data_IF_062264168498
#
_entry.id   IF_062264168498
#
_cell.length_a   1.000
_cell.length_b   1.000
_cell.length_c   1.000
_cell.angle_alpha   90.00
_cell.angle_beta   90.00
_cell.angle_gamma   90.00
#
_symmetry.space_group_name_H-M   'P 1'
#
loop_
_entity.id
_entity.type
_entity.pdbx_description
1 polymer ?
#
# COMPACT_ATOMS: atom_id res chain seq x y z
N UNK A 1 -6.80 -4.67 11.32
CA UNK A 1 -5.77 -4.80 9.95
C UNK A 1 -4.94 -6.16 10.68
N UNK A 2 -4.93 -6.86 11.14
CA UNK A 2 -4.18 -8.10 11.83
C UNK A 2 -4.96 -9.26 10.72
N UNK A 3 -7.01 -9.26 11.06
CA UNK A 3 -7.39 -10.52 10.54
C UNK A 3 -7.21 -9.91 8.99
N UNK A 4 -7.72 -8.67 8.77
CA UNK A 4 -7.70 -8.52 7.13
C UNK A 4 -6.49 -8.97 6.54
N UNK A 5 -5.29 -8.49 7.04
CA UNK A 5 -3.77 -9.61 6.24
C UNK A 5 -3.39 -10.53 6.32
N UNK A 6 -4.54 -11.29 7.26
CA UNK A 6 -4.44 -13.23 7.09
C UNK A 6 -5.22 -13.68 6.31
N UNK A 7 -6.42 -13.32 6.35
CA UNK A 7 -7.04 -13.68 5.36
C UNK A 7 -7.24 -12.88 4.14
N UNK A 8 -6.41 -11.58 3.35
CA UNK A 8 -5.72 -11.01 2.47
C UNK A 8 -4.41 -12.07 1.87
N UNK A 9 -3.60 -12.36 2.68
CA UNK A 9 -2.86 -13.18 2.34
C UNK A 9 -3.42 -14.03 1.46
N UNK A 10 -4.29 -15.47 2.29
CA UNK A 10 -4.75 -16.51 1.69
C UNK A 10 -5.84 -16.10 0.33
N UNK A 11 -6.40 -14.95 0.03
CA UNK A 11 -6.85 -14.73 -0.94
C UNK A 11 -6.00 -14.58 -2.17
N UNK A 12 -4.58 -13.58 -1.42
CA UNK A 12 -3.74 -13.37 -2.87
C UNK A 12 -3.32 -14.57 -2.77
N UNK A 13 -2.93 -15.84 -2.20
CA UNK A 13 -1.97 -16.78 -2.43
C UNK A 13 -2.97 -18.03 -3.79
N UNK A 14 -4.92 -18.20 -3.12
CA UNK A 14 -5.33 -18.52 -4.23
C UNK A 14 -5.48 -17.65 -5.46
N UNK A 15 -5.50 -16.12 -5.47
CA UNK A 15 -5.13 -15.15 -6.70
C UNK A 15 -3.89 -15.88 -7.58
N UNK A 16 -2.48 -15.92 -6.94
CA UNK A 16 -1.29 -16.31 -7.63
C UNK A 16 -1.50 -17.36 -8.38
N UNK A 17 -2.12 -18.48 -7.76
CA UNK A 17 -2.54 -19.79 -8.50
C UNK A 17 -2.99 -19.84 -9.81
N UNK A 18 -4.78 -18.85 -9.54
CA UNK A 18 -4.84 -18.92 -10.61
C UNK A 18 -4.27 -18.44 -11.76
N UNK A 19 -3.46 -17.10 -11.64
CA UNK A 19 -2.80 -16.50 -12.44
C UNK A 19 -1.93 -17.08 -12.91
N UNK A 20 -0.79 -18.43 -12.55
CA UNK A 20 -0.07 -19.05 -13.08
C UNK A 20 -0.64 -20.34 -13.93
N UNK A 21 -1.71 -20.62 -13.24
CA UNK A 21 -2.70 -21.51 -14.43
C UNK A 21 -3.29 -21.20 -15.53
N UNK A 22 -4.00 -19.59 -15.63
CA UNK A 22 -4.36 -19.29 -16.81
C UNK A 22 -3.30 -18.13 -17.53
N UNK A 23 -1.72 -18.70 -17.16
CA UNK A 23 -0.87 -17.61 -17.92
C UNK A 23 -0.86 -18.23 -19.06
N UNK A 24 -0.93 -16.65 -20.39
CA UNK A 24 -0.68 -17.14 -21.67
C UNK A 24 0.72 -16.54 -22.33
N UNK A 25 1.26 -16.44 -23.17
CA UNK A 25 2.16 -15.80 -23.84
C UNK A 25 1.32 -14.69 -24.72
N UNK A 26 1.57 -13.44 -24.65
CA UNK A 26 0.62 -13.03 -25.72
C UNK A 26 1.85 -12.19 -25.84
N UNK A 27 2.32 -11.47 -27.05
CA UNK A 27 2.96 -10.70 -28.16
C UNK A 27 4.27 -11.36 -27.20
N UNK A 28 4.67 -12.44 -27.42
CA UNK A 28 6.01 -13.01 -26.62
C UNK A 28 6.61 -12.53 -25.19
N UNK A 29 5.45 -11.76 -24.25
CA UNK A 29 5.65 -11.71 -23.24
C UNK A 29 4.53 -12.59 -22.06
N UNK A 30 5.20 -12.89 -20.98
CA UNK A 30 3.78 -14.08 -20.17
C UNK A 30 2.88 -13.10 -19.46
N UNK A 31 1.50 -12.82 -19.87
CA UNK A 31 0.69 -11.79 -19.71
C UNK A 31 -0.14 -13.15 -18.67
N UNK A 32 -0.81 -12.58 -17.05
CA UNK A 32 -1.54 -12.83 -16.43
C UNK A 32 -1.88 -11.93 -15.29
N UNK A 33 -3.32 -11.96 -15.09
CA UNK A 33 -3.48 -11.17 -14.30
C UNK A 33 -5.11 -11.44 -13.88
N UNK A 34 -5.79 -10.95 -13.21
CA UNK A 34 -7.48 -10.90 -12.69
C UNK A 34 -8.34 -10.72 -13.70
N UNK A 35 -7.72 -10.10 -14.87
CA UNK A 35 -8.70 -10.16 -16.59
C UNK A 35 -8.59 -11.53 -17.41
N UNK A 36 -7.56 -12.15 -17.25
CA UNK A 36 -6.89 -13.13 -17.50
C UNK A 36 -7.85 -14.23 -17.70
N UNK A 37 -7.56 -14.76 -15.61
CA UNK A 37 -8.32 -15.84 -15.14
C UNK A 37 -10.27 -15.87 -15.28
N UNK A 38 -10.45 -14.40 -15.29
CA UNK A 38 -11.67 -13.91 -15.70
C UNK A 38 -12.32 -14.42 -16.98
N UNK A 39 -11.48 -14.12 -18.50
CA UNK A 39 -11.31 -14.50 -19.38
C UNK A 39 -11.34 -16.30 -19.68
N UNK A 40 -10.71 -16.45 -19.65
CA UNK A 40 -10.64 -18.06 -19.66
C UNK A 40 -11.28 -18.76 -18.89
N UNK A 41 -11.38 -18.73 -17.67
CA UNK A 41 -11.71 -19.77 -16.33
C UNK A 41 -13.01 -19.62 -16.51
N UNK A 42 -13.65 -18.36 -15.94
CA UNK A 42 -14.66 -17.93 -16.05
C UNK A 42 -15.78 -17.87 -17.67
N UNK A 43 -15.51 -17.69 -18.24
CA UNK A 43 -15.74 -16.82 -19.69
C UNK A 43 -16.58 -16.03 -20.21
N UNK A 44 -16.92 -14.85 -19.20
CA UNK A 44 -18.11 -13.95 -19.45
C UNK A 44 -16.58 -12.93 -20.08
N UNK A 45 -17.04 -12.35 -21.17
CA UNK A 45 -15.92 -11.26 -21.46
C UNK A 45 -16.42 -10.29 -21.13
N UNK A 46 -16.96 -10.01 -20.88
CA UNK A 46 -18.09 -8.40 -20.28
C UNK A 46 -17.12 -8.15 -18.68
N UNK A 47 -17.28 -9.04 -18.23
CA UNK A 47 -16.86 -9.00 -16.80
C UNK A 47 -15.26 -9.04 -16.90
N UNK A 48 -14.35 -9.49 -17.48
CA UNK A 48 -13.15 -9.38 -17.79
C UNK A 48 -12.76 -8.06 -17.92
N UNK A 49 -13.39 -6.76 -18.79
CA UNK A 49 -13.49 -5.85 -19.57
C UNK A 49 -13.68 -4.58 -18.31
N UNK A 50 -14.62 -5.35 -17.53
CA UNK A 50 -14.64 -4.43 -16.51
C UNK A 50 -13.43 -4.58 -15.84
N UNK A 51 -13.43 -5.47 -14.63
CA UNK A 51 -11.86 -5.52 -14.15
C UNK A 51 -10.79 -4.95 -14.85
N UNK A 52 -10.48 -5.35 -15.96
CA UNK A 52 -9.94 -4.59 -16.38
C UNK A 52 -9.44 -2.79 -16.56
N UNK A 53 -10.92 -2.78 -16.99
CA UNK A 53 -10.57 -1.26 -16.72
C UNK A 53 -10.45 -0.53 -15.50
N UNK A 54 -11.62 -0.78 -14.62
CA UNK A 54 -11.29 -1.04 -13.06
C UNK A 54 -9.57 -1.01 -12.74
N UNK A 55 -8.84 -1.77 -12.86
CA UNK A 55 -7.65 -2.49 -12.55
C UNK A 55 -6.50 -1.14 -13.25
N UNK A 56 -7.01 -1.10 -14.81
CA UNK A 56 -6.34 0.15 -14.97
C UNK A 56 -6.17 1.70 -14.60
N UNK A 57 -7.60 2.11 -14.24
CA UNK A 57 -7.76 3.03 -14.17
C UNK A 57 -6.85 3.41 -12.35
N UNK A 58 -7.28 2.46 -11.63
CA UNK A 58 -6.49 2.07 -9.90
C UNK A 58 -5.28 2.16 -10.12
N UNK A 59 -4.58 1.33 -10.78
CA UNK A 59 -3.34 1.08 -10.90
C UNK A 59 -2.11 2.03 -11.68
N UNK A 60 -3.09 2.71 -12.78
CA UNK A 60 -2.62 3.61 -13.63
C UNK A 60 -2.85 5.12 -12.93
N UNK A 61 -3.69 5.32 -12.38
CA UNK A 61 -4.17 6.81 -12.20
C UNK A 61 -3.93 7.26 -10.22
N UNK A 62 -4.86 6.22 -9.85
CA UNK A 62 -5.29 6.50 -8.77
C UNK A 62 -4.27 5.99 -7.30
N UNK A 63 -3.60 5.03 -6.90
CA UNK A 63 -2.46 4.43 -6.69
C UNK A 63 -1.44 5.54 -6.90
N UNK A 64 -0.64 5.51 -8.03
CA UNK A 64 0.30 6.33 -7.61
C UNK A 64 0.44 7.62 -7.66
N UNK A 65 -0.53 7.93 -7.89
CA UNK A 65 -1.34 9.78 -7.15
C UNK A 65 -1.11 9.83 -5.67
N UNK A 66 -1.98 8.70 -5.05
CA UNK A 66 -2.07 9.22 -3.73
C UNK A 66 -0.55 8.73 -3.16
N UNK A 67 0.07 7.58 -3.67
CA UNK A 67 1.30 7.37 -3.29
C UNK A 67 2.57 8.63 -3.09
N UNK A 68 2.69 9.27 -4.39
CA UNK A 68 3.16 10.61 -4.68
C UNK A 68 2.92 11.98 -3.90
N UNK A 69 1.39 11.75 -3.57
CA UNK A 69 0.91 12.76 -2.66
C UNK A 69 1.67 12.45 -0.90
N UNK A 70 1.41 11.26 -0.75
CA UNK A 70 1.95 10.71 0.67
C UNK A 70 3.61 10.90 0.70
N UNK A 71 4.23 10.73 -0.07
CA UNK A 71 5.99 10.97 -0.32
C UNK A 71 6.19 12.95 -0.10
N UNK A 72 5.31 13.58 -1.00
CA UNK A 72 5.32 14.49 -0.86
C UNK A 72 5.01 15.89 0.44
N UNK A 73 3.91 15.24 1.03
CA UNK A 73 3.35 15.81 2.11
C UNK A 73 4.38 15.41 3.26
N UNK A 74 5.19 13.78 3.21
CA UNK A 74 6.45 13.80 4.51
C UNK A 74 7.30 14.79 4.20
N UNK A 75 7.92 14.79 2.71
CA UNK A 75 8.81 15.11 2.51
C UNK A 75 9.22 16.97 2.60
N UNK A 76 7.79 17.48 2.68
CA UNK A 76 7.28 18.73 2.99
C UNK A 76 7.76 18.94 4.76
N UNK A 77 7.23 18.17 5.52
CA UNK A 77 6.73 17.86 7.16
C UNK A 77 8.51 17.57 7.32
N UNK A 78 9.39 17.11 7.01
CA UNK A 78 11.02 16.81 7.40
C UNK A 78 11.94 17.32 7.02
N UNK A 79 11.95 18.17 5.54
CA UNK A 79 12.75 18.73 4.83
C UNK A 79 12.35 19.79 4.64
N UNK A 80 10.97 20.13 4.34
CA UNK A 80 10.60 21.58 4.77
C UNK A 80 10.53 22.29 2.26
N UNK A 81 10.96 20.30 1.98
CA UNK A 81 11.37 21.06 0.80
C UNK A 81 9.53 21.24 -0.17
N UNK A 82 9.36 22.11 -1.36
CA UNK A 82 8.43 22.09 -1.67
C UNK A 82 7.87 21.30 -2.69
N UNK A 83 6.84 21.14 -2.58
CA UNK A 83 6.05 19.55 -3.19
C UNK A 83 5.86 19.10 -4.73
N UNK A 84 6.33 20.40 -5.50
CA UNK A 84 6.54 20.33 -6.85
C UNK A 84 8.19 19.86 -7.20
N UNK A 85 9.07 20.08 -6.10
CA UNK A 85 10.55 19.66 -6.53
C UNK A 85 10.75 18.22 -6.02
N UNK A 86 9.93 17.57 -5.00
CA UNK A 86 9.51 16.34 -4.65
C UNK A 86 9.03 15.91 -5.71
N UNK A 87 7.62 16.39 -6.27
CA UNK A 87 7.10 15.29 -7.65
C UNK A 87 8.25 15.05 -8.78
N UNK A 88 9.16 16.43 -9.03
CA UNK A 88 9.93 16.17 -10.05
C UNK A 88 11.02 15.35 -10.66
N UNK A 89 11.61 14.91 -8.51
CA UNK A 89 12.28 13.91 -8.21
C UNK A 89 11.49 12.46 -8.26
N UNK A 90 10.35 12.44 -7.94
CA UNK A 90 9.83 10.72 -7.85
C UNK A 90 9.54 10.39 -9.59
N UNK A 91 8.53 11.96 -10.08
CA UNK A 91 8.65 11.23 -11.39
C UNK A 91 9.92 10.40 -12.54
N UNK A 92 11.00 11.93 -12.12
CA UNK A 92 12.28 11.78 -13.33
C UNK A 92 12.52 10.01 -12.76
N UNK A 93 12.70 9.35 -11.14
CA UNK A 93 12.79 8.50 -11.14
C UNK A 93 11.99 6.78 -11.31
N UNK A 94 11.02 7.37 -11.54
CA UNK A 94 9.98 6.40 -11.46
C UNK A 94 9.90 6.17 -13.40
N UNK A 95 9.82 7.01 -14.15
CA UNK A 95 10.18 7.52 -15.67
C UNK A 95 11.84 6.93 -15.92
N UNK A 96 12.61 6.41 -15.45
CA UNK A 96 14.27 5.89 -15.51
C UNK A 96 13.23 4.33 -15.64
N UNK A 97 12.66 4.11 -14.87
CA UNK A 97 12.32 2.39 -14.21
C UNK A 97 11.58 1.69 -15.41
N UNK A 98 10.24 2.87 -15.80
CA UNK A 98 9.05 2.86 -16.43
C UNK A 98 9.89 2.48 -18.36
N UNK A 99 11.03 3.41 -18.50
CA UNK A 99 11.00 3.41 -20.05
C UNK A 99 11.99 1.72 -20.16
N UNK A 100 12.40 1.62 -19.27
CA UNK A 100 13.11 0.10 -19.38
C UNK A 100 12.34 -0.94 -19.71
N UNK A 101 11.15 -1.07 -19.77
CA UNK A 101 9.92 -1.91 -19.99
C UNK A 101 9.48 -3.01 -18.64
N UNK A 102 8.68 -4.38 -18.90
CA UNK A 102 8.29 -4.81 -17.49
C UNK A 102 9.30 -5.62 -16.58
N UNK A 103 10.70 -6.17 -17.74
CA UNK A 103 11.68 -6.77 -17.04
C UNK A 103 12.17 -5.68 -16.06
N UNK A 104 12.71 -4.80 -16.26
CA UNK A 104 13.43 -3.73 -15.72
C UNK A 104 12.46 -3.53 -14.42
N UNK A 105 11.28 -3.12 -14.66
CA UNK A 105 10.00 -2.93 -13.15
C UNK A 105 10.35 -4.15 -12.46
N UNK A 106 10.58 -5.61 -12.54
CA UNK A 106 10.67 -6.50 -11.66
C UNK A 106 12.03 -6.59 -11.01
N UNK A 107 13.03 -6.55 -11.46
CA UNK A 107 14.44 -6.53 -11.19
C UNK A 107 14.70 -5.44 -10.31
N UNK A 108 14.19 -4.06 -10.51
CA UNK A 108 14.19 -3.14 -9.73
C UNK A 108 12.95 -3.09 -8.06
N UNK A 109 12.22 -3.98 -8.00
CA UNK A 109 11.13 -3.75 -7.23
C UNK A 109 12.02 -5.16 -6.50
N UNK A 110 12.22 -6.41 -6.84
CA UNK A 110 12.54 -7.33 -6.55
C UNK A 110 14.04 -7.20 -5.43
N UNK A 111 14.81 -5.50 -5.65
CA UNK A 111 16.44 -5.42 -4.95
C UNK A 111 15.39 -4.79 -4.27
N UNK A 112 14.43 -3.55 -3.99
CA UNK A 112 14.19 -2.21 -3.48
C UNK A 112 13.30 -2.60 -2.56
N UNK A 113 12.59 -4.11 -2.65
CA UNK A 113 11.32 -4.36 -1.26
C UNK A 113 11.98 -5.06 -0.25
N UNK A 114 13.00 -5.97 -0.62
CA UNK A 114 13.36 -6.47 0.64
C UNK A 114 14.49 -5.44 1.56
N UNK A 115 15.16 -4.63 0.74
CA UNK A 115 15.76 -3.68 1.51
C UNK A 115 14.74 -2.36 2.29
N UNK A 116 13.64 -2.03 1.73
CA UNK A 116 12.64 -1.48 2.86
C UNK A 116 12.12 -2.15 3.78
N UNK A 117 11.88 -3.36 3.72
CA UNK A 117 11.15 -3.89 4.58
C UNK A 117 12.17 -4.30 6.03
N UNK A 118 13.17 -4.69 5.61
CA UNK A 118 14.46 -4.67 6.46
C UNK A 118 14.79 -3.31 7.01
N UNK A 119 14.73 -2.05 6.67
CA UNK A 119 14.87 -0.78 7.03
C UNK A 119 13.61 -0.41 8.03
N UNK A 120 12.68 -0.90 7.21
CA UNK A 120 11.69 -0.43 8.45
C UNK A 120 11.24 -1.37 9.89
N UNK A 121 11.52 -2.75 9.54
CA UNK A 121 11.24 -3.88 10.93
C UNK A 121 12.39 -3.19 11.48
N UNK A 122 14.03 -2.79 11.17
CA UNK A 122 14.65 -2.28 11.99
C UNK A 122 14.60 -1.26 12.59
N UNK A 123 13.97 -0.07 11.95
CA UNK A 123 13.47 1.10 12.80
C UNK A 123 12.50 1.16 13.80
N UNK A 124 11.23 0.05 13.11
CA UNK A 124 10.23 -0.12 14.44
C UNK A 124 10.91 -1.11 15.35
N UNK A 125 11.58 -2.23 15.74
CA UNK A 125 12.67 -2.77 16.53
C UNK A 125 13.08 -1.69 17.35
N UNK A 126 13.88 -1.04 16.53
CA UNK A 126 14.40 -0.20 17.74
C UNK A 126 13.88 1.02 18.39
N UNK A 127 12.63 1.06 17.55
CA UNK A 127 11.53 2.59 18.31
C UNK A 127 10.88 1.79 19.69
N UNK A 128 10.64 0.39 19.76
CA UNK A 128 9.79 -0.12 20.59
C UNK A 128 10.87 -0.66 21.49
N UNK A 129 12.44 -1.30 21.35
CA UNK A 129 13.42 -1.08 22.32
C UNK A 129 13.59 0.33 23.11
N UNK A 130 13.55 1.49 22.57
CA UNK A 130 13.66 3.01 23.45
C UNK A 130 12.63 2.37 23.73
N UNK A 131 11.34 2.41 24.31
CA UNK A 131 9.84 2.54 24.76
C UNK A 131 9.44 1.42 25.02
N UNK A 132 10.27 0.91 25.81
CA UNK A 132 9.36 -0.69 26.48
C UNK A 132 8.74 -0.62 27.30
N UNK A 133 8.30 0.37 27.84
CA UNK A 133 7.38 1.15 29.09
C UNK A 133 6.43 1.11 28.88
N UNK A 134 5.93 1.88 27.25
CA UNK A 134 4.49 2.38 26.37
C UNK A 134 4.30 1.05 25.86
N UNK A 135 4.36 -0.17 25.53
CA UNK A 135 3.89 -1.07 24.65
C UNK A 135 2.96 -1.74 25.24
N UNK A 136 2.79 -2.07 26.52
CA UNK A 136 1.80 -2.76 27.56
C UNK A 136 0.32 -1.53 27.20
N UNK A 137 0.79 -0.46 27.16
CA UNK A 137 -0.25 0.78 27.39
C UNK A 137 -0.63 0.75 25.79
N UNK A 138 -0.08 0.56 25.25
CA UNK A 138 -0.84 0.80 23.58
C UNK A 138 -1.21 -0.74 23.18
N UNK A 139 -0.48 -2.00 22.89
CA UNK A 139 -1.33 -2.74 23.19
C UNK A 139 -2.23 -3.65 23.50
N UNK A 140 -3.31 -2.52 24.80
CA UNK A 140 -4.02 -2.53 25.42
C UNK A 140 -5.03 -1.80 24.92
N UNK A 141 -4.70 -0.50 24.70
CA UNK A 141 -5.38 0.47 23.50
C UNK A 141 -5.91 -0.22 22.24
N UNK A 142 -5.23 -1.23 21.81
CA UNK A 142 -5.76 -1.54 20.51
C UNK A 142 -6.42 -2.62 20.57
N UNK A 143 -6.05 -3.24 21.24
CA UNK A 143 -7.43 -4.63 22.13
C UNK A 143 -8.54 -3.67 22.55
N UNK A 144 -8.83 -2.74 23.42
CA UNK A 144 -9.77 -1.88 23.80
C UNK A 144 -10.73 -1.62 22.12
N UNK A 145 -9.63 -0.51 21.65
CA UNK A 145 -10.25 -0.46 20.66
C UNK A 145 -10.48 -0.92 19.02
N UNK A 146 -10.21 -2.20 19.66
CA UNK A 146 -10.85 -3.37 18.71
C UNK A 146 -11.88 -4.09 19.03
N UNK A 147 -11.78 -4.31 20.22
CA UNK A 147 -13.20 -4.74 20.66
C UNK A 147 -14.35 -4.14 21.70
N UNK A 148 -14.12 -3.12 21.87
CA UNK A 148 -15.16 -2.58 22.95
C UNK A 148 -16.00 -1.65 22.40
N UNK A 149 -17.31 -1.95 22.79
CA UNK A 149 -18.99 -1.73 21.74
C UNK A 149 -19.13 -1.05 21.30
N UNK A 150 -18.44 0.43 21.21
CA UNK A 150 -18.83 1.72 20.69
C UNK A 150 -18.32 1.83 19.17
N UNK A 151 -17.37 0.82 18.91
CA UNK A 151 -17.60 0.36 17.46
C UNK A 151 -18.30 -0.43 16.67
N UNK A 152 -19.27 -0.34 17.16
CA UNK A 152 -20.56 -0.87 15.54
C UNK A 152 -21.05 0.11 15.60
N UNK A 153 -21.19 1.46 15.31
CA UNK A 153 -21.10 2.23 14.62
C UNK A 153 -20.06 3.04 13.84
N UNK A 154 -19.13 1.86 13.58
CA UNK A 154 -18.40 2.14 11.80
C UNK A 154 -17.36 3.53 11.56
N UNK A 155 -17.81 4.48 12.35
CA UNK A 155 -17.69 5.94 11.68
C UNK A 155 -16.83 6.69 13.03
N UNK A 156 -16.66 7.18 13.64
CA UNK A 156 -16.12 7.37 14.80
C UNK A 156 -14.22 7.00 15.28
N UNK A 157 -14.55 5.77 15.25
CA UNK A 157 -12.67 5.37 15.06
C UNK A 157 -11.89 6.07 14.42
N UNK A 158 -12.13 6.47 13.08
CA UNK A 158 -11.40 7.07 12.30
C UNK A 158 -11.33 8.78 12.82
N UNK A 159 -12.47 8.97 13.49
CA UNK A 159 -12.70 10.26 13.58
C UNK A 159 -11.61 10.67 15.23
N UNK A 160 -11.17 9.83 15.86
CA UNK A 160 -10.84 9.76 17.25
C UNK A 160 -9.28 9.93 16.91
N UNK A 161 -8.86 8.59 15.80
CA UNK A 161 -6.92 9.43 15.45
C UNK A 161 -7.15 10.67 14.77
N UNK A 162 -8.23 11.36 13.95
CA UNK A 162 -8.10 12.78 13.64
C UNK A 162 -7.82 13.52 14.48
N UNK A 163 -8.77 13.51 15.74
CA UNK A 163 -8.71 14.13 16.86
C UNK A 163 -7.54 14.11 17.66
N UNK A 164 -6.41 13.20 17.80
CA UNK A 164 -5.08 12.96 18.62
C UNK A 164 -4.38 13.47 17.75
N UNK A 165 -4.38 13.35 16.71
CA UNK A 165 -3.27 14.07 15.47
C UNK A 165 -3.36 15.37 15.30
N UNK A 166 -4.69 16.33 15.46
CA UNK A 166 -5.30 17.83 16.01
C UNK A 166 -4.90 18.29 17.09
N UNK A 167 -4.91 17.24 18.12
CA UNK A 167 -4.78 17.90 19.82
C UNK A 167 -3.00 17.43 19.86
N UNK A 168 -2.07 17.18 19.47
CA UNK A 168 -0.99 17.12 19.21
C UNK A 168 -0.14 18.21 18.42
N UNK A 169 -1.24 19.16 17.65
CA UNK A 169 -0.57 20.05 17.22
C UNK A 169 -0.93 21.61 17.56
N UNK A 170 -1.62 21.65 18.38
CA UNK A 170 -2.16 22.89 19.39
C UNK A 170 -1.13 22.55 20.67
N UNK A 171 -0.67 21.59 20.87
CA UNK A 171 0.75 21.65 22.60
C UNK A 171 2.03 22.32 22.06
N UNK A 172 1.82 22.63 20.28
CA UNK A 172 3.42 23.04 20.03
C UNK A 172 3.39 24.42 19.63
N UNK A 173 1.84 25.30 19.99
CA UNK A 173 1.56 26.70 20.13
C UNK A 173 1.93 28.06 20.81
N UNK A 174 2.12 27.24 22.39
CA UNK A 174 2.38 27.73 23.70
C UNK A 174 3.59 27.22 24.03
#
# INVERSE_FOLDING_TARGET
MAITGLLGSTCANAEAVLVQLYKRRVHGENCGGMPYYIKYGLKPRWLAFIVALTALIGYGFVFPGVQSNNIASSAHQALGVEPWGTGLVITGLHGVVVIGGAKRVVQVAQTIVPFMAIGYVITALLLIVLNLDELPVASALILTCGFGSDQIFGGPASWCFSLTVTTSRMQLET
#
